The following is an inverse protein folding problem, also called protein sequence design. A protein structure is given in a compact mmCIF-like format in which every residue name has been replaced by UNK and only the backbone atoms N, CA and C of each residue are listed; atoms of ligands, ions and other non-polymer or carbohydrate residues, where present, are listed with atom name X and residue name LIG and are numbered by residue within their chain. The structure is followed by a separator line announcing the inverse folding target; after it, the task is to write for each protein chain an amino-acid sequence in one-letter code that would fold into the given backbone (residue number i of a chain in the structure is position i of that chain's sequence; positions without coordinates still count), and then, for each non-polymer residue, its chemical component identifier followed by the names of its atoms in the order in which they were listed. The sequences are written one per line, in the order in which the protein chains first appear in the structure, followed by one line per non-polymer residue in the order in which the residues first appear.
data_IF_960417801489
#
_entry.id   IF_960417801489
#
_cell.length_a   1.000
_cell.length_b   1.000
_cell.length_c   1.000
_cell.angle_alpha   90.00
_cell.angle_beta   90.00
_cell.angle_gamma   90.00
#
_symmetry.space_group_name_H-M   'P 1'
#
loop_
_entity.id
_entity.type
_entity.pdbx_description
1 polymer ?
#
# COMPACT_ATOMS: atom_id res chain seq x y z
N UNK A 1 4.26 -12.39 -20.06
CA UNK A 1 4.82 -13.12 -18.67
C UNK A 1 4.07 -13.52 -17.52
N UNK A 2 4.16 -14.51 -16.75
CA UNK A 2 2.91 -14.84 -15.66
C UNK A 2 3.27 -14.08 -14.22
N UNK A 3 2.19 -13.93 -13.51
CA UNK A 3 2.08 -13.28 -12.19
C UNK A 3 3.86 -14.13 -11.71
N UNK A 4 4.27 -15.34 -11.44
CA UNK A 4 5.09 -15.91 -11.29
C UNK A 4 6.46 -15.40 -11.58
N UNK A 5 6.77 -15.11 -13.25
CA UNK A 5 7.87 -14.44 -14.05
C UNK A 5 7.90 -13.35 -13.61
N UNK A 6 7.27 -12.83 -13.42
CA UNK A 6 6.90 -11.16 -12.87
C UNK A 6 7.95 -11.29 -11.77
N UNK A 7 7.22 -12.52 -10.56
CA UNK A 7 7.49 -11.85 -8.98
C UNK A 7 9.10 -12.36 -9.48
N UNK A 8 9.30 -13.56 -9.34
CA UNK A 8 11.07 -13.66 -9.70
C UNK A 8 11.72 -12.55 -10.59
N UNK A 9 11.43 -12.48 -11.17
CA UNK A 9 12.46 -10.96 -12.12
C UNK A 9 12.00 -9.65 -10.99
N UNK A 10 11.25 -9.13 -10.44
CA UNK A 10 11.45 -8.36 -9.37
C UNK A 10 12.20 -8.69 -8.31
N UNK A 11 11.60 -9.92 -7.51
CA UNK A 11 12.61 -9.69 -6.52
C UNK A 11 14.32 -9.93 -6.54
N UNK A 12 14.36 -10.80 -7.40
CA UNK A 12 15.78 -10.48 -7.78
C UNK A 12 16.38 -9.33 -7.79
N UNK A 13 15.49 -8.25 -8.71
CA UNK A 13 16.12 -6.78 -8.60
C UNK A 13 15.82 -6.05 -7.79
N UNK A 14 15.12 -6.65 -6.74
CA UNK A 14 14.82 -5.94 -5.55
C UNK A 14 15.56 -5.99 -4.42
N UNK A 15 15.80 -7.45 -4.19
CA UNK A 15 17.15 -7.66 -3.54
C UNK A 15 18.29 -6.96 -3.74
N UNK A 16 18.99 -7.33 -4.80
CA UNK A 16 19.98 -6.32 -5.32
C UNK A 16 20.15 -4.78 -4.71
N UNK A 17 19.01 -4.11 -5.66
CA UNK A 17 19.01 -3.01 -5.29
C UNK A 17 19.20 -2.42 -3.26
N UNK A 18 18.40 -3.18 -2.62
CA UNK A 18 18.15 -2.76 -1.34
C UNK A 18 18.97 -3.55 -0.79
N UNK A 19 20.37 -4.78 -1.12
CA UNK A 19 21.96 -4.84 -0.45
C UNK A 19 22.39 -3.72 -1.11
N UNK A 20 22.34 -2.88 -2.20
CA UNK A 20 23.13 -2.25 -2.13
C UNK A 20 22.85 -0.48 -1.20
N UNK A 21 21.33 -0.55 -1.44
CA UNK A 21 20.45 0.46 -0.14
C UNK A 21 21.40 0.29 1.47
N UNK A 22 21.52 -1.25 1.85
CA UNK A 22 22.27 -0.79 2.85
C UNK A 22 23.46 -1.37 3.45
N UNK A 23 24.68 -1.43 2.05
CA UNK A 23 25.81 -0.86 2.27
C UNK A 23 26.24 0.45 1.95
N UNK A 24 25.36 1.22 1.68
CA UNK A 24 25.78 2.92 1.15
C UNK A 24 24.72 3.68 2.04
N UNK A 25 23.72 3.50 1.94
CA UNK A 25 22.72 4.24 2.62
C UNK A 25 21.51 3.46 3.61
N UNK A 26 22.15 3.10 5.14
CA UNK A 26 21.39 2.28 5.78
C UNK A 26 20.21 2.90 6.18
N UNK A 27 19.88 3.88 6.57
CA UNK A 27 19.65 4.94 7.14
C UNK A 27 18.62 5.89 6.82
N UNK A 28 18.53 5.10 5.26
CA UNK A 28 17.58 6.32 4.00
C UNK A 28 15.90 5.74 3.96
N UNK A 29 15.03 6.21 3.59
CA UNK A 29 13.82 6.20 3.39
C UNK A 29 13.78 5.40 3.05
N UNK A 30 13.45 4.20 2.58
CA UNK A 30 13.40 3.20 1.53
C UNK A 30 11.76 3.14 1.14
N UNK A 31 11.27 3.68 -0.19
CA UNK A 31 10.10 3.25 -0.79
C UNK A 31 10.09 2.33 -2.15
N UNK A 32 9.14 1.35 -1.68
CA UNK A 32 8.66 0.12 -2.66
C UNK A 32 8.22 0.51 -3.16
N UNK A 33 8.03 0.60 -4.69
CA UNK A 33 7.04 0.46 -5.64
C UNK A 33 6.58 -0.75 -6.47
N UNK A 34 7.96 -1.53 -6.86
CA UNK A 34 7.91 -2.89 -6.95
C UNK A 34 7.26 -3.27 -7.22
N UNK A 35 6.11 -4.59 -8.04
CA UNK A 35 5.72 -5.39 -7.85
C UNK A 35 5.91 -6.44 -7.33
N UNK A 36 4.98 -7.49 -7.00
CA UNK A 36 3.96 -7.58 -6.37
C UNK A 36 4.60 -6.81 -4.48
N UNK A 37 4.01 -5.75 -4.73
CA UNK A 37 4.36 -4.42 -3.16
C UNK A 37 3.99 -5.74 -1.77
N UNK A 38 3.21 -6.60 -1.96
CA UNK A 38 2.68 -7.45 -0.75
C UNK A 38 4.12 -8.64 -0.70
N UNK A 39 4.88 -8.74 -1.51
CA UNK A 39 6.15 -9.32 -1.41
C UNK A 39 7.36 -8.88 -1.57
N UNK A 40 7.49 -7.93 -2.16
CA UNK A 40 8.72 -6.38 -2.19
C UNK A 40 8.99 -6.33 -1.01
N UNK A 41 8.05 -5.35 -0.32
CA UNK A 41 8.63 -5.40 0.87
C UNK A 41 9.03 -6.39 2.25
N UNK A 42 8.39 -7.52 2.10
CA UNK A 42 9.06 -8.32 3.13
C UNK A 42 10.35 -8.99 2.51
N UNK A 43 10.87 -8.82 0.96
CA UNK A 43 12.20 -9.36 0.24
C UNK A 43 13.14 -8.47 1.26
N UNK A 44 12.54 -7.06 1.11
CA UNK A 44 13.40 -5.91 1.45
C UNK A 44 13.83 -5.81 3.03
N UNK A 45 12.63 -6.10 3.74
CA UNK A 45 12.79 -6.38 5.05
C UNK A 45 13.76 -7.62 5.49
N UNK A 46 13.31 -8.50 4.87
CA UNK A 46 15.18 -9.48 5.22
C UNK A 46 16.23 -9.34 4.43
N UNK A 47 16.39 -9.12 3.56
CA UNK A 47 17.51 -8.17 2.75
C UNK A 47 18.24 -7.79 4.01
N UNK A 48 17.67 -6.27 4.56
CA UNK A 48 18.38 -5.53 5.47
C UNK A 48 18.42 -5.74 6.95
N UNK A 49 17.50 -6.81 7.47
CA UNK A 49 17.73 -7.97 8.41
C UNK A 49 18.90 -8.88 8.60
N UNK A 50 19.27 -9.39 7.46
CA UNK A 50 20.33 -10.05 7.22
C UNK A 50 21.65 -9.21 6.98
N UNK A 51 21.67 -7.97 6.73
CA UNK A 51 22.71 -6.85 6.55
C UNK A 51 22.74 -6.22 7.99
N UNK A 52 21.94 -6.60 9.00
CA UNK A 52 21.67 -6.09 10.10
C UNK A 52 21.47 -4.41 10.51
N UNK A 53 20.99 -3.63 9.64
CA UNK A 53 20.62 -2.43 9.50
C UNK A 53 18.95 -2.30 9.44
N UNK A 54 18.37 -2.77 9.38
CA UNK A 54 16.62 -2.81 9.17
C UNK A 54 16.21 -2.41 10.18
N UNK A 55 15.72 -1.39 9.86
CA UNK A 55 14.32 -0.49 10.62
C UNK A 55 13.07 -0.50 10.01
N UNK A 56 11.88 -1.01 10.68
CA UNK A 56 11.13 -0.89 10.09
C UNK A 56 10.33 0.03 10.04
N UNK A 57 10.70 1.21 10.71
CA UNK A 57 9.69 2.58 10.63
C UNK A 57 10.29 3.22 9.00
N UNK A 58 11.32 2.40 8.30
CA UNK A 58 11.79 3.12 7.35
C UNK A 58 11.39 2.76 5.76
N UNK A 59 10.98 1.05 6.04
CA UNK A 59 10.53 0.42 4.82
C UNK A 59 9.01 0.94 4.63
N UNK A 60 8.85 1.15 3.30
CA UNK A 60 7.49 1.70 2.78
C UNK A 60 6.97 1.02 1.62
N UNK A 61 5.81 0.38 1.74
CA UNK A 61 5.24 -0.38 0.28
C UNK A 61 4.42 0.80 -0.05
N UNK A 62 5.10 1.77 -0.89
CA UNK A 62 3.75 2.79 -1.62
C UNK A 62 2.81 2.13 -2.21
N UNK A 63 1.60 2.42 -1.76
CA UNK A 63 -0.02 2.07 -1.46
C UNK A 63 -0.71 2.95 -2.11
N UNK A 64 -0.03 4.36 -2.15
CA UNK A 64 -1.02 5.52 -2.28
C UNK A 64 -1.71 5.70 -3.89
N UNK A 65 -1.64 5.15 -4.91
CA UNK A 65 -2.34 4.94 -5.86
C UNK A 65 -3.46 4.29 -5.32
N UNK A 66 -3.93 3.70 -4.56
CA UNK A 66 -5.24 3.17 -4.40
C UNK A 66 -6.01 3.96 -3.60
N UNK A 67 -5.25 4.73 -2.92
CA UNK A 67 -5.97 5.91 -2.33
C UNK A 67 -6.63 6.97 -3.45
N UNK A 68 -5.97 7.05 -4.18
CA UNK A 68 -5.56 8.37 -5.50
C UNK A 68 -6.74 7.70 -6.53
N UNK A 69 -6.92 6.00 -6.77
CA UNK A 69 -8.36 6.03 -6.90
C UNK A 69 -9.21 5.67 -6.39
N UNK A 70 -9.46 5.20 -5.34
CA UNK A 70 -10.78 5.33 -4.31
C UNK A 70 -10.98 6.93 -3.81
N UNK A 71 -10.25 7.73 -3.80
CA UNK A 71 -10.84 9.65 -3.70
C UNK A 71 -11.38 9.62 -5.24
N UNK A 72 -10.99 9.63 -5.93
CA UNK A 72 -11.28 9.71 -7.67
C UNK A 72 -12.50 9.13 -7.58
N UNK A 73 -13.09 7.68 -7.34
CA UNK A 73 -14.54 6.84 -7.85
C UNK A 73 -15.53 7.71 -6.84
N UNK A 74 -15.15 7.56 -5.35
CA UNK A 74 -15.70 8.00 -4.57
C UNK A 74 -16.49 9.46 -4.98
N UNK A 75 -15.71 10.25 -5.31
CA UNK A 75 -15.62 11.75 -6.26
C UNK A 75 -16.27 12.13 -6.95
N UNK A 76 -16.14 11.18 -7.97
CA UNK A 76 -17.18 10.81 -9.29
C UNK A 76 -18.52 10.32 -8.55
N UNK A 77 -18.82 9.30 -8.09
CA UNK A 77 -19.88 8.53 -7.36
C UNK A 77 -20.98 9.32 -6.57
N UNK A 78 -20.22 10.31 -5.72
CA UNK A 78 -20.70 11.24 -5.10
C UNK A 78 -21.11 12.70 -5.40
N UNK A 79 -21.00 13.07 -6.74
CA UNK A 79 -20.52 14.44 -7.16
C UNK A 79 -20.03 15.31 -6.21
N UNK A 80 -18.62 15.08 -5.65
CA UNK A 80 -18.16 15.71 -5.02
C UNK A 80 -17.14 16.19 -5.37
N UNK A 81 -16.23 17.63 -4.63
CA UNK A 81 -14.62 17.87 -5.13
C UNK A 81 -13.74 16.59 -4.96
N UNK A 82 -12.95 16.31 -6.01
CA UNK A 82 -11.88 15.44 -5.60
C UNK A 82 -11.02 16.13 -4.19
N UNK A 83 -10.91 17.42 -4.58
CA UNK A 83 -9.50 17.89 -3.26
C UNK A 83 -10.31 17.57 -1.74
N UNK A 84 -11.59 17.65 -1.52
CA UNK A 84 -12.24 17.39 -0.30
C UNK A 84 -11.88 15.90 0.10
N UNK A 85 -12.39 14.93 -1.30
CA UNK A 85 -12.09 13.28 -0.46
C UNK A 85 -10.95 12.55 -0.03
N UNK A 86 -11.47 12.25 0.95
CA UNK A 86 -10.42 10.84 1.78
C UNK A 86 -10.60 9.18 1.95
N UNK A 87 -10.71 8.97 1.68
CA UNK A 87 -11.21 7.17 1.55
C UNK A 87 -9.93 6.59 2.20
N UNK A 88 -9.78 6.23 3.12
CA UNK A 88 -8.78 5.49 4.02
C UNK A 88 -8.85 4.13 2.95
N UNK A 89 -7.65 3.52 3.00
CA UNK A 89 -7.40 2.18 2.15
C UNK A 89 -6.33 1.28 2.77
N UNK A 90 -6.68 0.16 3.10
CA UNK A 90 -5.87 -0.75 4.75
C UNK A 90 -5.38 -2.18 3.65
N UNK A 91 -4.47 -3.10 4.23
CA UNK A 91 -4.78 -4.34 3.30
C UNK A 91 -3.40 -4.11 2.85
N UNK A 92 -3.03 -4.59 1.08
CA UNK A 92 -2.18 -4.60 0.72
C UNK A 92 -2.38 -4.01 -0.27
N UNK A 93 -1.90 -4.33 -1.50
CA UNK A 93 -1.50 -3.40 -2.79
C UNK A 93 -2.14 -4.53 -3.91
N UNK A 94 -3.11 -5.90 -3.82
CA UNK A 94 -3.27 -6.67 -5.01
C UNK A 94 -4.48 -7.26 -4.61
N UNK A 95 -4.95 -7.21 -6.20
CA UNK A 95 -6.78 -7.38 -5.63
C UNK A 95 -7.43 -6.98 -4.21
N UNK A 96 -7.94 -8.44 -3.99
CA UNK A 96 -8.71 -8.33 -2.85
C UNK A 96 -7.94 -8.11 -1.58
N UNK A 97 -6.81 -8.08 -1.71
CA UNK A 97 -5.62 -7.81 -0.35
C UNK A 97 -5.57 -5.48 -0.45
N UNK A 98 -6.53 -5.02 -1.76
CA UNK A 98 -6.60 -3.34 -1.61
C UNK A 98 -8.48 -3.39 -0.92
N UNK A 99 -8.14 -2.86 0.17
CA UNK A 99 -9.62 -3.03 1.41
C UNK A 99 -9.80 -0.89 1.10
N UNK A 100 -10.57 -0.49 0.55
CA UNK A 100 -10.88 0.74 0.64
C UNK A 100 -12.32 1.06 1.66
N UNK A 101 -12.05 1.41 2.83
CA UNK A 101 -13.07 1.83 4.05
C UNK A 101 -13.83 2.57 3.64
N UNK A 102 -15.02 2.12 2.65
CA UNK A 102 -15.77 3.27 2.20
C UNK A 102 -16.84 3.83 3.31
N UNK A 103 -16.75 3.00 4.67
CA UNK A 103 -17.24 3.60 5.95
C UNK A 103 -16.99 4.59 6.81
N UNK A 104 -15.12 4.71 6.01
CA UNK A 104 -14.55 5.98 6.93
C UNK A 104 -14.37 6.98 5.83
N UNK A 105 -14.90 7.17 4.72
CA UNK A 105 -14.93 8.32 3.73
C UNK A 105 -15.30 9.69 4.49
N UNK A 106 -14.18 10.59 4.24
CA UNK A 106 -14.36 11.52 4.49
C UNK A 106 -14.49 12.61 3.07
N UNK A 107 -15.64 13.68 3.09
CA UNK A 107 -17.13 13.77 3.99
C UNK A 107 -17.68 12.69 4.29
N UNK A 108 -18.21 12.19 5.08
CA UNK A 108 -19.20 11.13 5.31
C UNK A 108 -20.13 11.19 4.34
N UNK A 109 -20.49 9.90 3.46
CA UNK A 109 -21.27 9.60 2.35
C UNK A 109 -21.91 8.66 2.90
N UNK A 110 -23.18 8.46 2.99
CA UNK A 110 -24.16 7.32 2.55
C UNK A 110 -23.63 6.51 0.87
N UNK A 111 -23.52 4.88 1.32
CA UNK A 111 -23.48 4.17 0.47
C UNK A 111 -24.31 3.08 0.46
N UNK A 112 -25.25 2.73 -0.82
CA UNK A 112 -25.80 1.99 -0.89
C UNK A 112 -24.87 0.52 -0.74
N UNK A 113 -25.46 -0.62 -0.39
CA UNK A 113 -24.72 -1.68 -0.56
C UNK A 113 -24.32 -2.43 -1.91
N UNK A 114 -25.10 -2.13 -3.19
CA UNK A 114 -24.81 -2.15 -4.70
C UNK A 114 -23.57 -0.94 -4.87
N UNK A 115 -23.37 0.23 -4.42
CA UNK A 115 -22.12 0.93 -4.43
C UNK A 115 -21.33 0.70 -3.80
N UNK A 116 -21.44 0.49 -2.73
CA UNK A 116 -19.99 -0.15 -1.92
C UNK A 116 -19.30 -1.57 -2.61
N UNK A 117 -20.27 -2.38 -2.81
CA UNK A 117 -19.63 -3.43 -3.79
C UNK A 117 -18.72 -3.35 -4.97
N UNK A 118 -19.61 -1.90 -5.98
CA UNK A 118 -19.41 -1.74 -7.16
C UNK A 118 -17.71 -0.77 -7.18
N UNK A 119 -17.69 0.02 -6.15
CA UNK A 119 -16.83 0.77 -5.54
C UNK A 119 -15.42 -0.05 -5.37
N UNK A 120 -15.99 -0.99 -4.43
CA UNK A 120 -14.82 -1.99 -4.26
C UNK A 120 -14.29 -2.44 -5.04
N UNK A 121 -14.92 -3.17 -6.09
CA UNK A 121 -14.36 -3.86 -7.19
C UNK A 121 -13.35 -3.30 -8.25
N UNK A 122 -14.41 -1.91 -8.68
CA UNK A 122 -13.48 -0.99 -9.13
C UNK A 122 -11.96 -0.58 -8.87
N UNK A 123 -11.89 -0.24 -7.43
CA UNK A 123 -10.94 -0.22 -6.66
C UNK A 123 -9.81 -1.60 -6.94
N UNK A 124 -9.94 -2.43 -6.78
CA UNK A 124 -9.66 -3.64 -6.55
C UNK A 124 -8.92 -3.81 -7.67
N UNK A 125 -9.66 -3.69 -9.07
CA UNK A 125 -9.54 -4.28 -10.14
C UNK A 125 -8.31 -2.90 -11.15
N UNK A 126 -8.61 -1.72 -10.65
CA UNK A 126 -7.96 -0.69 -11.30
C UNK A 126 -7.00 -0.50 -11.98
N UNK A 127 -6.21 -1.25 -10.92
CA UNK A 127 -4.94 -1.88 -11.97
C UNK A 127 -5.23 -2.62 -13.45
N UNK A 128 -5.92 -3.55 -13.11
CA UNK A 128 -6.36 -4.14 -14.28
C UNK A 128 -7.17 -3.41 -15.60
N UNK A 129 -7.77 -2.84 -15.06
CA UNK A 129 -8.83 -1.80 -15.99
C UNK A 129 -7.90 -0.98 -16.84
N UNK A 130 -6.50 -0.73 -16.10
CA UNK A 130 -5.52 0.31 -16.87
C UNK A 130 -4.66 -0.51 -18.07
N UNK A 131 -4.28 -2.12 -17.72
CA UNK A 131 -3.82 -2.80 -18.31
C UNK A 131 -4.64 -3.39 -19.88
N UNK A 132 -6.10 -3.20 -19.23
CA UNK A 132 -6.99 -3.75 -20.68
C UNK A 132 -7.38 -2.10 -21.33
N UNK A 133 -6.85 -1.18 -20.74
CA UNK A 133 -7.19 -0.16 -21.67
C UNK A 133 -5.97 0.49 -22.35
N UNK A 134 -4.72 -0.15 -22.01
CA UNK A 134 -3.28 -0.31 -22.47
C UNK A 134 -3.51 -1.48 -23.75
N UNK A 135 -4.12 -2.29 -23.78
CA UNK A 135 -4.15 -3.41 -24.51
C UNK A 135 -2.93 -4.83 -24.25
N UNK A 136 -2.87 -4.44 -23.16
CA UNK A 136 -1.53 -5.23 -22.31
C UNK A 136 0.34 -4.90 -22.48
N UNK A 137 -0.09 -3.06 -23.12
CA UNK A 137 1.60 -2.42 -23.64
C UNK A 137 1.74 -1.88 -22.39
N UNK A 138 1.86 -2.48 -21.17
CA UNK A 138 2.48 -1.81 -19.67
C UNK A 138 1.15 -1.86 -18.73
N UNK A 139 1.02 -1.26 -17.82
CA UNK A 139 0.10 -0.79 -16.55
C UNK A 139 -0.13 0.76 -16.35
N UNK A 140 -0.35 0.84 -15.35
CA UNK A 140 -0.66 2.47 -14.81
C UNK A 140 1.05 3.14 -14.52
N UNK A 141 1.22 4.22 -15.65
CA UNK A 141 2.65 4.69 -15.26
C UNK A 141 2.57 6.01 -14.70
N UNK A 142 1.87 6.91 -15.31
CA UNK A 142 1.49 8.53 -15.45
C UNK A 142 0.79 8.82 -13.68
N UNK A 143 -0.19 8.14 -13.57
CA UNK A 143 -1.27 7.97 -12.15
C UNK A 143 0.06 7.48 -11.07
N UNK A 144 0.55 6.39 -11.45
CA UNK A 144 1.39 5.68 -10.76
C UNK A 144 2.63 6.75 -10.19
N UNK A 145 3.61 7.54 -10.62
CA UNK A 145 4.31 8.62 -10.79
C UNK A 145 3.64 9.68 -9.81
N UNK A 146 2.62 10.28 -10.02
CA UNK A 146 1.76 10.95 -9.53
C UNK A 146 1.63 10.63 -7.74
N UNK A 147 0.73 9.69 -7.89
CA UNK A 147 0.67 8.62 -6.42
C UNK A 147 2.39 8.87 -5.64
N UNK A 148 3.26 8.09 -5.87
CA UNK A 148 4.57 8.16 -5.70
C UNK A 148 5.07 9.49 -5.67
N UNK A 149 5.03 10.31 -6.29
CA UNK A 149 5.57 12.23 -5.93
C UNK A 149 4.84 12.27 -4.51
N UNK A 150 3.53 12.17 -4.52
CA UNK A 150 2.96 12.43 -3.67
C UNK A 150 3.54 11.88 -2.54
N UNK A 151 3.72 10.84 -2.33
CA UNK A 151 3.80 10.16 -1.11
C UNK A 151 5.27 10.25 -0.49
N UNK A 152 6.45 10.57 -1.87
CA UNK A 152 7.34 11.00 -0.92
C UNK A 152 7.21 12.65 -0.60
N UNK A 153 6.33 13.22 -1.36
CA UNK A 153 6.58 15.15 -0.79
C UNK A 153 6.09 14.76 0.80
N UNK A 154 5.45 13.76 1.36
CA UNK A 154 4.95 13.41 2.16
C UNK A 154 6.07 13.19 3.55
N UNK A 155 6.88 11.77 2.49
CA UNK A 155 8.10 11.64 3.55
C UNK A 155 8.64 13.26 3.52
N UNK A 156 8.95 14.00 2.55
CA UNK A 156 9.81 15.22 2.69
C UNK A 156 9.34 16.25 3.68
N UNK A 157 8.32 16.49 3.61
CA UNK A 157 7.35 16.90 5.29
C UNK A 157 7.44 16.81 6.42
N UNK A 158 7.58 15.28 6.90
CA UNK A 158 7.92 14.70 7.59
C UNK A 158 9.38 14.52 8.27
N UNK A 159 10.14 14.44 7.79
CA UNK A 159 11.77 14.86 7.66
C UNK A 159 11.79 16.15 8.22
N UNK A 160 10.87 17.21 7.53
CA UNK A 160 11.48 18.47 7.45
C UNK A 160 10.70 18.64 9.05
N UNK A 161 9.85 18.19 9.59
CA UNK A 161 9.60 18.39 11.01
C UNK A 161 8.09 18.67 10.88
N UNK A 162 7.18 18.56 9.94
CA UNK A 162 5.46 18.60 9.94
C UNK A 162 5.25 17.83 11.19
N UNK A 163 4.52 17.71 11.78
CA UNK A 163 3.62 17.18 13.12
C UNK A 163 2.90 16.54 12.39
N UNK A 164 1.97 16.96 11.36
CA UNK A 164 0.36 16.77 10.90
C UNK A 164 0.46 15.61 9.06
N UNK A 165 1.64 14.62 9.44
CA UNK A 165 1.78 13.77 7.98
C UNK A 165 1.22 12.85 8.24
N UNK A 166 -0.02 12.20 7.24
CA UNK A 166 -0.46 11.10 8.07
C UNK A 166 -0.45 10.29 6.28
N UNK A 167 -0.33 8.94 6.19
CA UNK A 167 -0.67 8.49 4.78
C UNK A 167 -1.12 7.22 4.78
N UNK A 168 -1.49 6.19 3.91
CA UNK A 168 -1.43 4.77 3.66
C UNK A 168 -0.70 4.32 3.19
N UNK A 169 0.33 3.37 3.83
CA UNK A 169 1.44 2.42 3.59
C UNK A 169 1.13 0.80 3.81
N UNK A 170 2.06 -0.02 3.23
CA UNK A 170 2.46 -1.31 3.15
C UNK A 170 3.13 -1.16 4.26
N UNK A 171 3.73 -1.69 5.67
CA UNK A 171 4.91 -1.59 6.42
C UNK A 171 4.64 -2.70 7.58
N UNK A 172 5.79 -3.10 8.05
CA UNK A 172 5.84 -3.68 8.92
C UNK A 172 5.26 -3.29 10.13
N UNK A 173 3.90 -4.33 10.67
CA UNK A 173 2.69 -3.89 11.35
C UNK A 173 2.25 -4.80 12.35
N UNK A 174 1.76 -3.92 13.59
CA UNK A 174 0.92 -5.15 14.72
C UNK A 174 -0.89 -5.10 14.64
N UNK A 175 -1.06 -4.27 13.52
CA UNK A 175 -2.79 -4.20 13.66
C UNK A 175 -3.21 -5.08 13.79
N UNK A 176 -2.59 -6.31 12.72
CA UNK A 176 -3.41 -7.16 13.22
C UNK A 176 -2.19 -8.67 13.04
N UNK A 177 -2.90 -10.20 12.87
CA UNK A 177 -2.18 -11.41 13.49
C UNK A 177 -0.86 -11.49 12.04
N UNK A 178 -0.77 -10.67 11.28
CA UNK A 178 0.35 -10.15 9.64
C UNK A 178 1.09 -9.57 10.15
N UNK A 179 2.46 -9.95 10.01
CA UNK A 179 3.91 -8.82 10.05
C UNK A 179 3.66 -8.05 8.85
N UNK A 180 3.07 -7.86 8.28
CA UNK A 180 2.68 -6.48 7.45
C UNK A 180 0.94 -6.32 7.05
N UNK A 181 1.23 -4.93 6.70
CA UNK A 181 0.00 -4.43 6.65
C UNK A 181 0.00 -3.07 6.17
N UNK A 182 -0.76 -2.50 5.25
CA UNK A 182 -1.42 -1.25 4.90
C UNK A 182 -1.98 -0.51 5.60
N UNK A 183 -2.18 0.35 6.17
CA UNK A 183 -2.63 1.19 7.22
C UNK A 183 -2.45 2.26 6.84
N UNK A 184 -3.20 3.52 7.42
CA UNK A 184 -2.96 4.77 8.06
C UNK A 184 -1.80 4.86 9.23
N UNK A 185 -0.68 5.66 8.64
CA UNK A 185 0.51 5.79 9.78
C UNK A 185 0.54 7.03 9.74
N UNK A 186 0.95 7.72 11.14
CA UNK A 186 1.55 8.87 11.32
C UNK A 186 3.73 9.08 10.68
N UNK A 187 3.43 9.54 10.00
CA UNK A 187 5.12 10.24 9.59
C UNK A 187 5.55 10.78 10.65
N UNK A 188 7.11 10.91 10.65
CA UNK A 188 7.72 11.87 11.65
C UNK A 188 8.79 11.81 11.40
N UNK A 189 10.20 12.52 12.24
CA UNK A 189 11.20 12.62 11.51
C UNK A 189 12.28 11.44 11.47
N UNK A 190 11.63 10.39 12.00
CA UNK A 190 12.36 9.42 12.42
C UNK A 190 11.34 7.94 11.24
N UNK A 191 10.13 8.25 10.56
CA UNK A 191 9.79 7.37 9.72
C UNK A 191 8.30 7.18 10.55
N UNK A 192 7.95 5.94 10.16
CA UNK A 192 6.37 6.07 10.78
C UNK A 192 6.98 6.30 12.81
N UNK A 193 6.03 6.63 13.11
CA UNK A 193 5.71 7.18 14.36
C UNK A 193 4.53 6.64 15.44
N UNK A 194 3.31 6.28 14.57
CA UNK A 194 2.10 5.62 15.00
C UNK A 194 1.20 5.13 13.81
N UNK A 195 0.67 4.16 14.47
CA UNK A 195 -0.67 3.78 13.49
C UNK A 195 -1.76 4.19 13.88
N UNK A 196 -2.69 4.92 12.71
CA UNK A 196 -4.02 5.31 13.05
C UNK A 196 -5.03 4.31 12.93
N UNK A 197 -5.11 3.55 14.66
CA UNK A 197 -5.64 2.85 14.90
C UNK A 197 -7.58 2.63 14.89
N UNK A 198 -7.67 3.96 15.03
CA UNK A 198 -9.35 4.31 14.60
C UNK A 198 -10.00 4.03 13.17
N UNK A 199 -8.91 3.44 12.04
CA UNK A 199 -9.31 3.49 11.10
C UNK A 199 -9.94 1.80 11.01
N UNK A 200 -9.46 1.09 11.98
CA UNK A 200 -10.05 -0.50 11.94
C UNK A 200 -11.17 -0.38 13.17
N UNK A 201 -11.55 0.20 13.83
CA UNK A 201 -12.57 0.09 14.78
C UNK A 201 -14.12 0.74 14.23
N UNK A 202 -14.93 0.18 14.33
CA UNK A 202 -16.11 0.42 13.62
C UNK A 202 -16.89 -0.05 12.51
N UNK A 203 -15.76 -0.91 12.00
CA UNK A 203 -15.90 -1.31 10.57
C UNK A 203 -17.27 -1.94 10.28
N UNK A 204 -17.98 -1.31 9.22
CA UNK A 204 -19.14 -2.13 8.54
C UNK A 204 -18.85 -3.75 8.63
N UNK A 205 -19.68 -4.30 7.83
CA UNK A 205 -20.07 -5.72 7.78
C UNK A 205 -19.32 -6.24 6.92
N UNK A 206 -19.71 -5.35 5.43
CA UNK A 206 -18.57 -5.83 4.42
C UNK A 206 -17.29 -5.49 4.69
N UNK A 207 -16.92 -4.35 5.02
CA UNK A 207 -15.47 -3.89 5.53
C UNK A 207 -14.55 -4.99 6.28
N UNK A 208 -15.37 -5.55 7.35
CA UNK A 208 -15.06 -6.78 8.25
C UNK A 208 -14.91 -7.84 7.39
N UNK A 209 -15.56 -8.86 6.33
CA UNK A 209 -15.87 -9.78 5.73
C UNK A 209 -14.22 -9.76 4.83
N UNK A 210 -14.41 -8.82 4.50
CA UNK A 210 -13.21 -8.16 3.50
C UNK A 210 -11.83 -8.02 4.31
N UNK A 211 -11.71 -7.77 4.80
CA UNK A 211 -10.78 -8.10 6.33
C UNK A 211 -10.29 -9.50 6.12
N UNK A 212 -11.60 -9.96 6.84
CA UNK A 212 -11.25 -11.37 6.91
C UNK A 212 -10.28 -12.60 5.55
N UNK A 213 -11.10 -11.92 4.48
CA UNK A 213 -10.93 -12.72 3.29
C UNK A 213 -9.46 -12.64 2.49
N UNK A 214 -9.08 -10.94 3.00
CA UNK A 214 -7.54 -10.43 2.60
C UNK A 214 -6.60 -11.52 2.72
N UNK A 215 -6.72 -11.51 4.11
CA UNK A 215 -5.87 -12.05 5.23
C UNK A 215 -4.97 -13.74 4.55
N UNK A 216 -5.64 -14.55 4.30
CA UNK A 216 -5.02 -15.70 3.93
C UNK A 216 -4.09 -14.97 2.43
N UNK A 217 -4.59 -14.39 1.21
CA UNK A 217 -4.02 -14.08 0.27
C UNK A 217 -2.33 -13.04 0.64
N UNK A 218 -3.13 -12.06 1.61
CA UNK A 218 -1.60 -11.36 2.01
C UNK A 218 -0.80 -12.04 2.88
N UNK A 219 -1.04 -13.32 3.32
CA UNK A 219 -0.54 -13.93 4.32
C UNK A 219 0.85 -14.87 3.18
N UNK A 220 0.40 -15.44 2.06
CA UNK A 220 0.35 -16.08 1.10
C UNK A 220 1.39 -14.93 0.26
N UNK A 221 1.23 -13.88 0.24
CA UNK A 221 2.03 -13.22 -0.47
C UNK A 221 3.38 -12.67 0.42
N UNK A 222 3.40 -12.78 1.67
CA UNK A 222 3.95 -12.08 2.90
C UNK A 222 5.10 -13.61 2.81
N UNK A 223 4.18 -14.68 3.20
CA UNK A 223 5.38 -16.11 3.34
C UNK A 223 6.64 -16.51 2.07
N UNK A 224 5.30 -15.96 0.27
CA UNK A 224 6.05 -16.47 -0.64
C UNK A 224 7.77 -15.46 -0.92
N UNK A 225 7.35 -13.82 0.03
CA UNK A 225 8.63 -12.81 -0.19
C UNK A 225 9.94 -13.18 0.72
N UNK A 226 9.20 -13.96 2.42
CA UNK A 226 10.14 -13.95 3.30
C UNK A 226 11.20 -15.57 2.70
N UNK A 227 10.49 -16.40 1.87
CA UNK A 227 10.72 -17.29 1.59
C UNK A 227 11.89 -17.10 0.16
N UNK A 228 11.39 -16.42 -0.38
CA UNK A 228 12.40 -16.07 -1.57
C UNK A 228 13.98 -15.43 -0.92
N UNK A 229 13.68 -14.20 -0.28
CA UNK A 229 14.50 -13.50 0.67
C UNK A 229 15.80 -14.35 1.68
N UNK A 230 15.02 -15.82 2.12
CA UNK A 230 15.91 -16.74 2.80
C UNK A 230 16.36 -17.88 2.01
N UNK A 231 16.09 -18.08 0.81
CA UNK A 231 17.32 -18.19 -0.23
C UNK A 231 18.48 -17.83 -0.56
#
# INVERSE_FOLDING_TARGET
MTRDDLFNINAGIVKSLVEAVADNCPNAWIHIISNPVNSMVPIAAEVLKKKGVYDPKKLFGVTTLDIVRANTFVAEKKGLRLIEVDVPVIGGHAGITILPLLSKTKPACEFTQEEIEKLTDRIQNGGTEVVEAKAGAGSATLSMAYASARFVESSLRALDGDSDVYECTYVQSELTELPYFASRVKLGKKGVEGFATSDLENLSPFEKEGLEKLKPELKASIDKGIAFANK
#
